data_IF_434247652499
#
_entry.id   IF_434247652499
#
_cell.length_a   1.000
_cell.length_b   1.000
_cell.length_c   1.000
_cell.angle_alpha   90.00
_cell.angle_beta   90.00
_cell.angle_gamma   90.00
#
_symmetry.space_group_name_H-M   'P 1'
#
loop_
_entity.id
_entity.type
_entity.pdbx_description
1 polymer ?
#
# COMPACT_ATOMS: atom_id res chain seq x y z
N UNK A 1 16.19 -38.93 -55.96
CA UNK A 1 16.75 -37.79 -55.50
C UNK A 1 14.94 -36.67 -55.17
N UNK A 2 14.39 -36.02 -56.43
CA UNK A 2 13.27 -35.06 -56.18
C UNK A 2 12.27 -35.11 -55.15
N UNK A 3 12.25 -36.22 -54.84
CA UNK A 3 10.95 -36.85 -53.89
C UNK A 3 11.80 -36.72 -52.41
N UNK A 4 13.06 -37.22 -52.08
CA UNK A 4 13.62 -37.46 -50.81
C UNK A 4 13.74 -35.93 -50.18
N UNK A 5 14.29 -35.09 -50.94
CA UNK A 5 14.70 -33.71 -50.68
C UNK A 5 13.26 -33.06 -50.12
N UNK A 6 12.27 -33.62 -50.25
CA UNK A 6 10.53 -33.03 -49.96
C UNK A 6 10.70 -33.66 -49.04
N UNK A 7 10.69 -34.61 -48.56
CA UNK A 7 10.00 -35.44 -47.37
C UNK A 7 11.40 -35.26 -46.44
N UNK A 8 12.40 -35.20 -46.69
CA UNK A 8 13.63 -34.20 -45.78
C UNK A 8 13.10 -32.89 -45.71
N UNK A 9 12.50 -32.43 -46.46
CA UNK A 9 12.08 -30.55 -45.66
C UNK A 9 11.48 -30.37 -45.28
N UNK A 10 10.08 -31.46 -45.19
CA UNK A 10 8.84 -31.65 -44.32
C UNK A 10 9.52 -32.42 -42.94
N UNK A 11 10.08 -32.98 -42.94
CA UNK A 11 10.56 -33.59 -41.25
C UNK A 11 11.64 -32.34 -40.75
N UNK A 12 12.40 -31.54 -41.38
CA UNK A 12 13.45 -30.48 -40.89
C UNK A 12 11.82 -29.56 -40.57
N UNK A 13 10.49 -29.50 -41.73
CA UNK A 13 10.18 -28.65 -41.12
C UNK A 13 9.29 -28.23 -39.71
N UNK A 14 8.72 -29.90 -39.69
CA UNK A 14 8.01 -30.59 -38.18
C UNK A 14 8.69 -30.42 -37.14
N UNK A 15 9.86 -30.88 -37.80
CA UNK A 15 10.77 -30.70 -36.37
C UNK A 15 11.41 -29.26 -36.06
N UNK A 16 11.49 -28.34 -36.56
CA UNK A 16 11.75 -26.99 -36.43
C UNK A 16 10.10 -26.22 -35.75
N UNK A 17 9.31 -26.71 -36.26
CA UNK A 17 8.20 -26.34 -35.96
C UNK A 17 7.73 -26.55 -34.61
N UNK A 18 7.68 -28.52 -34.12
CA UNK A 18 7.79 -29.15 -32.72
C UNK A 18 8.35 -27.93 -31.84
N UNK A 19 9.99 -28.20 -32.50
CA UNK A 19 11.03 -27.17 -31.27
C UNK A 19 10.53 -25.68 -30.84
N UNK A 20 9.79 -25.36 -31.50
CA UNK A 20 9.88 -23.85 -31.42
C UNK A 20 8.09 -23.68 -30.69
N UNK A 21 7.25 -24.66 -30.99
CA UNK A 21 6.27 -24.53 -29.93
C UNK A 21 6.51 -25.13 -28.40
N UNK A 22 7.21 -25.94 -28.35
CA UNK A 22 7.90 -25.88 -26.88
C UNK A 22 8.79 -24.91 -26.02
N UNK A 23 9.14 -23.76 -26.85
CA UNK A 23 9.71 -22.62 -26.21
C UNK A 23 9.14 -21.60 -25.77
N UNK A 24 7.76 -21.50 -26.88
CA UNK A 24 6.69 -20.93 -26.09
C UNK A 24 6.35 -20.77 -24.64
N UNK A 25 6.33 -20.11 -23.37
CA UNK A 25 6.43 -20.26 -22.36
C UNK A 25 5.18 -19.08 -22.50
N UNK A 26 4.11 -19.23 -22.88
CA UNK A 26 2.84 -17.78 -22.92
C UNK A 26 2.69 -17.68 -20.98
N UNK A 27 3.43 -17.66 -20.13
CA UNK A 27 3.04 -17.47 -18.85
C UNK A 27 2.97 -16.11 -17.90
N UNK A 28 3.01 -15.17 -17.41
CA UNK A 28 3.28 -14.07 -16.95
C UNK A 28 4.52 -14.40 -15.82
N UNK A 29 5.28 -13.17 -16.18
CA UNK A 29 6.83 -13.23 -15.10
C UNK A 29 6.81 -14.02 -13.93
N UNK A 30 7.32 -14.50 -13.36
CA UNK A 30 7.24 -14.76 -11.68
C UNK A 30 8.24 -13.90 -11.18
N UNK A 31 8.45 -13.57 -10.07
CA UNK A 31 9.11 -12.99 -9.07
C UNK A 31 9.46 -13.71 -7.71
N UNK A 32 10.23 -13.93 -7.27
CA UNK A 32 10.99 -14.75 -6.00
C UNK A 32 11.26 -13.93 -4.88
N UNK A 33 10.24 -13.49 -3.72
CA UNK A 33 10.94 -13.01 -2.90
C UNK A 33 11.34 -14.08 -1.58
N UNK A 34 12.11 -13.98 -0.67
CA UNK A 34 12.53 -14.75 0.30
C UNK A 34 12.77 -13.60 1.55
N UNK A 35 11.90 -13.95 2.83
CA UNK A 35 12.08 -13.09 3.88
C UNK A 35 11.54 -13.45 4.79
N UNK A 36 12.92 -12.84 5.54
CA UNK A 36 12.86 -13.52 7.45
C UNK A 36 12.53 -12.38 8.06
N UNK A 37 11.47 -12.64 8.84
CA UNK A 37 10.38 -11.69 9.87
C UNK A 37 11.27 -12.11 11.25
N UNK A 38 12.14 -10.65 10.97
CA UNK A 38 12.82 -10.98 12.68
C UNK A 38 12.55 -9.77 13.92
N UNK A 39 13.01 -10.07 15.10
CA UNK A 39 13.14 -8.96 16.32
C UNK A 39 14.16 -8.41 15.94
N UNK A 40 14.24 -7.01 15.94
CA UNK A 40 15.55 -6.31 16.16
C UNK A 40 15.55 -4.95 16.51
N UNK A 41 16.59 -4.02 16.86
CA UNK A 41 17.01 -3.13 17.26
C UNK A 41 16.40 -1.94 16.05
N UNK A 42 15.62 -1.19 16.75
CA UNK A 42 15.27 0.19 15.85
C UNK A 42 15.29 1.36 15.94
N UNK A 43 15.63 2.75 15.33
CA UNK A 43 15.60 3.76 15.57
C UNK A 43 14.77 4.76 15.30
N UNK A 44 13.33 5.00 15.18
CA UNK A 44 12.50 5.50 15.06
C UNK A 44 12.82 6.80 16.18
N UNK A 45 12.94 8.15 14.99
CA UNK A 45 13.14 9.54 15.92
C UNK A 45 14.26 9.08 17.02
N UNK A 46 15.17 8.30 16.60
CA UNK A 46 16.59 8.23 17.23
C UNK A 46 16.55 7.70 18.46
N UNK A 47 15.40 7.04 18.94
CA UNK A 47 15.33 5.98 20.39
C UNK A 47 15.41 4.92 19.73
N UNK A 48 16.01 3.73 20.37
CA UNK A 48 16.61 2.56 20.26
C UNK A 48 14.85 1.77 21.12
N UNK A 49 14.57 1.01 20.31
CA UNK A 49 13.46 0.42 20.62
C UNK A 49 13.09 -1.03 19.89
N UNK A 50 12.45 -2.29 20.62
CA UNK A 50 12.42 -3.41 19.91
C UNK A 50 11.49 -3.67 18.39
N UNK A 51 11.98 -3.83 17.27
CA UNK A 51 10.97 -3.89 16.11
C UNK A 51 10.99 -4.97 15.64
N UNK A 52 10.05 -5.05 14.17
CA UNK A 52 9.95 -6.21 13.50
C UNK A 52 10.76 -5.67 12.20
N UNK A 53 11.62 -6.18 12.07
CA UNK A 53 12.68 -6.08 10.54
C UNK A 53 12.17 -7.60 9.71
N UNK A 54 12.13 -7.12 8.45
CA UNK A 54 12.06 -7.96 6.79
C UNK A 54 13.46 -8.10 6.53
N UNK A 55 14.16 -8.93 6.65
CA UNK A 55 15.80 -9.17 5.73
C UNK A 55 16.33 -8.02 6.72
N UNK A 56 16.35 -7.70 7.96
CA UNK A 56 16.96 -6.99 8.89
C UNK A 56 16.54 -5.24 8.63
N UNK A 57 16.11 -4.86 7.87
CA UNK A 57 15.19 -3.68 7.38
C UNK A 57 13.94 -3.10 7.98
N UNK A 58 13.80 -1.59 8.37
CA UNK A 58 13.14 -0.70 9.21
C UNK A 58 12.97 0.03 8.20
N UNK A 59 12.12 0.99 7.38
CA UNK A 59 10.84 -0.11 6.50
C UNK A 59 11.61 -1.62 5.97
N UNK A 60 10.55 -2.46 5.95
CA UNK A 60 10.86 -3.25 5.09
C UNK A 60 11.26 -3.30 3.88
N UNK A 61 11.74 -4.13 2.81
CA UNK A 61 12.30 -3.88 1.57
C UNK A 61 10.96 -3.63 0.35
N UNK A 62 11.09 -2.78 0.05
CA UNK A 62 10.11 -2.36 -1.22
C UNK A 62 9.91 -3.53 -2.12
N UNK A 63 8.88 -4.03 -2.56
CA UNK A 63 9.00 -4.67 -4.12
C UNK A 63 8.27 -3.77 -5.02
N UNK A 64 8.98 -3.89 -6.01
CA UNK A 64 9.05 -3.18 -7.53
C UNK A 64 8.37 -4.22 -7.86
N UNK A 65 7.20 -3.92 -8.89
CA UNK A 65 6.49 -5.19 -9.75
C UNK A 65 5.59 -4.51 -11.35
N UNK A 66 5.50 -5.24 -12.45
CA UNK A 66 5.00 -4.73 -13.25
C UNK A 66 3.50 -5.25 -13.40
N UNK A 67 2.38 -4.74 -13.55
CA UNK A 67 1.43 -5.44 -13.61
C UNK A 67 1.39 -6.99 -14.49
N UNK A 68 0.31 -7.86 -14.24
CA UNK A 68 0.54 -8.96 -14.12
C UNK A 68 1.10 -10.23 -14.05
N UNK A 69 2.75 -9.80 -13.26
CA UNK A 69 3.67 -10.23 -12.84
C UNK A 69 3.07 -11.03 -11.56
N UNK A 70 3.27 -12.51 -11.42
CA UNK A 70 2.82 -13.63 -10.10
C UNK A 70 4.46 -12.81 -9.20
N UNK A 71 3.89 -12.54 -7.92
CA UNK A 71 5.20 -12.82 -7.27
C UNK A 71 4.89 -13.92 -6.10
N UNK A 72 5.79 -14.82 -5.80
CA UNK A 72 6.05 -15.95 -4.92
C UNK A 72 6.92 -14.98 -3.55
N UNK A 73 6.64 -15.35 -2.30
CA UNK A 73 6.91 -14.45 -1.28
C UNK A 73 6.94 -15.67 -0.62
N UNK A 74 7.88 -15.77 0.27
CA UNK A 74 8.48 -16.71 1.36
C UNK A 74 8.23 -16.10 2.80
N UNK A 75 7.40 -16.72 3.48
CA UNK A 75 7.80 -15.61 4.65
C UNK A 75 8.18 -16.64 5.79
N UNK A 76 9.60 -16.72 6.45
CA UNK A 76 9.84 -17.14 7.97
C UNK A 76 10.40 -15.87 8.48
N UNK A 77 8.81 -17.07 9.89
CA UNK A 77 8.80 -16.61 10.96
C UNK A 77 9.95 -16.93 11.85
N UNK A 78 10.53 -15.74 12.66
CA UNK A 78 11.80 -15.91 13.52
C UNK A 78 11.41 -15.32 14.87
N UNK A 79 10.01 -14.72 14.91
CA UNK A 79 9.25 -14.20 16.14
C UNK A 79 9.25 -15.12 17.07
N UNK A 80 8.99 -14.79 18.15
CA UNK A 80 8.61 -15.93 19.21
C UNK A 80 6.68 -15.82 19.74
N UNK A 81 6.53 -15.15 18.18
CA UNK A 81 5.01 -15.33 18.42
C UNK A 81 4.31 -15.83 16.97
N UNK A 82 3.00 -16.09 16.73
CA UNK A 82 2.67 -15.84 15.16
C UNK A 82 2.84 -14.74 14.44
N UNK A 83 2.83 -14.86 13.10
CA UNK A 83 2.55 -14.22 12.42
C UNK A 83 1.70 -13.96 11.05
N UNK A 84 1.56 -12.80 10.64
CA UNK A 84 0.79 -12.97 9.22
C UNK A 84 0.94 -11.35 8.50
N UNK A 85 1.34 -10.88 7.43
CA UNK A 85 1.52 -10.29 6.43
C UNK A 85 0.16 -10.16 5.63
N UNK A 86 0.18 -8.94 5.18
CA UNK A 86 -0.95 -8.34 4.45
C UNK A 86 -0.37 -7.27 3.75
N UNK A 87 -1.64 -7.33 2.44
CA UNK A 87 -1.28 -6.93 1.17
C UNK A 87 -2.16 -5.94 0.89
N UNK A 88 -1.74 -4.12 1.35
CA UNK A 88 -2.93 -3.19 1.40
C UNK A 88 -3.47 -3.04 -0.08
N UNK A 89 -4.93 -3.28 -0.44
CA UNK A 89 -4.86 -2.64 -1.85
C UNK A 89 -4.77 -3.67 -2.82
N UNK A 90 -3.92 -4.82 -2.71
CA UNK A 90 -3.93 -5.83 -3.82
C UNK A 90 -4.95 -6.63 -3.66
N UNK A 91 -5.68 -7.04 -4.63
CA UNK A 91 -6.63 -7.90 -4.94
C UNK A 91 -6.38 -9.23 -5.14
N UNK A 92 -6.98 -9.66 -4.35
CA UNK A 92 -6.93 -11.21 -3.60
C UNK A 92 -8.11 -12.26 -4.90
N UNK A 93 -8.04 -12.13 -5.89
CA UNK A 93 -9.35 -12.26 -6.90
C UNK A 93 -9.06 -13.83 -7.04
N UNK A 94 -10.06 -14.53 -6.15
CA UNK A 94 -10.19 -15.90 -6.78
C UNK A 94 -8.86 -16.65 -5.52
N UNK A 95 -8.65 -15.77 -4.86
CA UNK A 95 -7.26 -16.09 -4.09
C UNK A 95 -6.86 -15.69 -2.68
N UNK A 96 -8.46 -15.74 -2.11
CA UNK A 96 -8.34 -14.85 -0.52
C UNK A 96 -7.48 -15.96 0.70
N UNK A 97 -6.93 -16.88 0.25
CA UNK A 97 -6.13 -17.64 1.04
C UNK A 97 -4.49 -16.90 1.08
N UNK A 98 -4.58 -15.93 0.55
CA UNK A 98 -3.43 -15.39 0.36
C UNK A 98 -3.54 -14.07 1.08
N UNK A 99 -4.46 -13.69 1.50
CA UNK A 99 -4.56 -12.75 1.51
C UNK A 99 -4.23 -11.98 3.24
N UNK A 100 -3.57 -13.16 3.88
CA UNK A 100 -2.39 -12.81 4.97
C UNK A 100 -3.50 -12.31 6.14
N UNK A 101 -5.04 -12.22 6.35
CA UNK A 101 -5.43 -11.54 7.67
C UNK A 101 -6.35 -12.98 8.28
N UNK A 102 -6.51 -12.84 10.06
CA UNK A 102 -6.51 -13.35 10.35
C UNK A 102 -8.06 -14.01 10.00
N UNK A 103 -8.63 -15.18 9.81
CA UNK A 103 -9.69 -15.73 8.84
C UNK A 103 -9.75 -15.99 7.65
N UNK A 104 -8.77 -15.29 6.79
CA UNK A 104 -8.28 -15.89 5.96
C UNK A 104 -7.41 -16.91 5.86
N UNK A 105 -6.54 -16.90 6.62
CA UNK A 105 -5.27 -17.30 6.66
C UNK A 105 -5.08 -18.02 8.34
N UNK A 106 -4.51 -19.34 8.31
CA UNK A 106 -3.87 -19.28 9.94
C UNK A 106 -2.77 -18.82 10.30
N UNK A 107 -2.47 -18.15 11.40
CA UNK A 107 -1.11 -17.42 11.38
C UNK A 107 0.02 -18.20 11.49
N UNK A 108 1.62 -18.22 11.09
CA UNK A 108 2.53 -18.12 10.68
C UNK A 108 3.13 -18.66 11.88
N UNK A 109 3.29 -19.95 12.53
CA UNK A 109 3.95 -20.41 14.46
C UNK A 109 5.52 -19.78 14.02
N UNK A 110 5.68 -19.13 15.10
CA UNK A 110 7.27 -19.17 15.47
C UNK A 110 8.21 -20.51 14.90
N UNK A 111 8.98 -19.97 13.77
CA UNK A 111 10.10 -21.26 13.66
C UNK A 111 9.73 -22.33 11.85
N UNK A 112 7.98 -21.53 11.51
CA UNK A 112 7.80 -22.03 10.67
C UNK A 112 7.48 -20.95 9.52
N UNK A 113 7.07 -21.05 8.37
CA UNK A 113 7.15 -20.73 6.49
C UNK A 113 5.90 -20.39 6.47
N UNK A 114 5.41 -19.81 5.66
CA UNK A 114 4.26 -19.92 4.65
C UNK A 114 4.75 -19.15 3.49
N UNK A 115 4.43 -19.68 1.90
CA UNK A 115 4.72 -18.79 1.05
C UNK A 115 3.55 -18.19 0.16
N UNK A 116 3.29 -17.25 -0.12
CA UNK A 116 2.12 -16.14 -0.21
C UNK A 116 2.73 -16.20 -1.85
N UNK A 117 1.67 -16.56 -2.75
CA UNK A 117 1.48 -16.66 -3.94
C UNK A 117 -0.22 -15.59 -4.57
N UNK A 118 0.40 -14.24 -5.14
CA UNK A 118 -0.11 -12.94 -5.46
C UNK A 118 0.55 -12.54 -6.83
N UNK A 119 -0.69 -12.24 -7.36
CA UNK A 119 -1.51 -12.49 -9.02
C UNK A 119 -1.49 -10.57 -9.35
N UNK A 120 -0.64 -10.22 -9.59
CA UNK A 120 -0.71 -8.57 -9.54
C UNK A 120 -2.01 -8.03 -10.73
N UNK A 121 -2.04 -8.63 -11.65
CA UNK A 121 -2.94 -8.56 -12.86
C UNK A 121 -2.77 -7.56 -13.58
N UNK A 122 -4.32 -6.82 -13.13
CA UNK A 122 -4.82 -5.41 -14.14
C UNK A 122 -4.38 -4.32 -12.81
N UNK A 123 -3.59 -4.44 -12.04
CA UNK A 123 -3.43 -3.46 -10.84
C UNK A 123 -2.04 -2.67 -11.41
N UNK A 124 -2.47 -1.27 -11.13
CA UNK A 124 -1.28 -0.72 -11.35
C UNK A 124 -1.14 0.55 -10.33
N UNK A 125 -0.10 0.57 -9.85
CA UNK A 125 -0.09 1.82 -8.66
C UNK A 125 0.86 1.76 -7.43
N UNK A 126 0.48 2.24 -6.38
CA UNK A 126 0.92 2.06 -5.34
C UNK A 126 -0.12 1.71 -4.17
N UNK A 127 1.11 0.80 -3.46
CA UNK A 127 0.43 -0.27 -2.28
C UNK A 127 1.42 -0.15 -1.41
N UNK A 128 0.93 -1.12 -0.03
CA UNK A 128 1.94 -1.12 0.86
C UNK A 128 1.67 -2.57 1.22
N UNK A 129 2.36 -3.01 2.35
CA UNK A 129 2.08 -4.43 3.06
C UNK A 129 2.18 -3.99 4.52
N UNK A 130 1.65 -4.68 5.65
CA UNK A 130 2.04 -4.52 6.98
C UNK A 130 1.56 -6.10 7.36
N UNK A 131 2.32 -5.94 9.31
CA UNK A 131 1.85 -7.41 9.47
C UNK A 131 0.40 -7.25 10.10
N UNK A 132 -0.28 -8.02 10.33
CA UNK A 132 -1.92 -7.58 10.19
C UNK A 132 -2.53 -8.65 11.68
N UNK A 133 -1.68 -9.19 12.41
CA UNK A 133 -1.81 -9.57 13.69
C UNK A 133 -1.35 -8.67 14.79
N UNK A 134 -3.21 -8.12 15.30
CA UNK A 134 -3.17 -7.73 16.95
C UNK A 134 -2.21 -6.15 16.56
N UNK A 135 -1.64 -5.98 17.12
CA UNK A 135 -0.60 -4.31 17.27
C UNK A 135 0.77 -4.71 16.28
N UNK A 136 0.83 -5.76 15.38
CA UNK A 136 2.34 -5.98 14.83
C UNK A 136 2.90 -4.94 14.09
N UNK A 137 1.93 -4.10 13.30
CA UNK A 137 2.56 -3.15 12.33
C UNK A 137 3.18 -2.17 12.95
N UNK A 138 2.46 -1.82 14.54
CA UNK A 138 2.44 -0.59 15.52
C UNK A 138 4.36 -0.70 15.64
N UNK A 139 4.99 -2.29 16.03
CA UNK A 139 6.36 -2.05 15.83
C UNK A 139 6.73 -2.21 14.52
N UNK A 140 6.37 -2.08 13.43
CA UNK A 140 7.16 -2.25 12.55
C UNK A 140 6.81 -3.32 11.26
N UNK A 141 7.53 -3.75 10.70
CA UNK A 141 7.58 -4.56 9.45
C UNK A 141 6.93 -4.11 8.32
N UNK A 142 6.11 -2.97 8.00
CA UNK A 142 5.42 -2.66 7.09
C UNK A 142 6.59 -2.08 5.60
N UNK A 143 6.37 -2.25 4.43
CA UNK A 143 6.82 -1.67 3.54
C UNK A 143 5.87 -1.54 2.14
N UNK A 144 6.93 -0.82 1.02
CA UNK A 144 6.16 -0.37 -0.31
C UNK A 144 5.90 -1.92 -1.78
N UNK A 145 4.80 -1.52 -2.00
CA UNK A 145 4.66 -2.09 -3.10
C UNK A 145 4.28 -1.03 -4.13
N UNK A 146 5.25 -1.02 -5.74
CA UNK A 146 4.90 -0.24 -6.47
C UNK A 146 4.64 -1.17 -7.91
N UNK A 147 3.23 -1.07 -8.85
CA UNK A 147 3.49 -1.72 -9.20
C UNK A 147 3.02 -0.61 -10.69
N UNK A 148 4.05 -1.30 -11.81
CA UNK A 148 4.15 -0.25 -13.23
C UNK A 148 3.74 -1.32 -14.02
N UNK A 149 2.99 0.19 -15.10
CA UNK A 149 2.66 -0.41 -16.10
C UNK A 149 3.90 -1.19 -16.94
N UNK A 150 3.11 -2.30 -17.95
CA UNK A 150 3.88 -3.01 -19.02
C UNK A 150 4.51 -2.01 -19.70
N UNK A 151 5.75 -1.72 -20.53
CA UNK A 151 6.40 -1.28 -21.71
C UNK A 151 5.20 -1.70 -22.73
N UNK A 152 4.96 -0.03 -23.14
CA UNK A 152 4.03 0.14 -24.03
C UNK A 152 2.68 0.00 -24.26
N UNK A 153 2.41 0.26 -22.63
CA UNK A 153 1.13 0.27 -22.12
C UNK A 153 0.93 1.85 -21.67
N UNK A 154 0.62 2.93 -22.30
CA UNK A 154 0.32 4.50 -22.19
C UNK A 154 -0.19 4.76 -20.42
N UNK A 155 0.02 5.41 -19.86
CA UNK A 155 -0.55 5.63 -18.48
C UNK A 155 -0.49 7.52 -18.79
N UNK A 156 -2.11 7.96 -17.78
CA UNK A 156 -2.38 8.89 -18.38
C UNK A 156 -1.75 10.16 -18.32
N UNK A 157 0.02 10.12 -17.80
CA UNK A 157 0.78 11.44 -17.48
C UNK A 157 2.23 11.05 -18.13
N UNK A 158 3.42 11.71 -18.49
CA UNK A 158 4.37 11.69 -19.07
C UNK A 158 5.17 10.94 -17.92
N UNK A 159 6.18 10.36 -18.38
CA UNK A 159 6.83 9.70 -17.74
C UNK A 159 7.77 9.99 -16.88
N UNK A 160 7.98 9.80 -15.47
CA UNK A 160 8.42 10.67 -14.68
C UNK A 160 10.34 10.88 -15.06
N UNK A 161 10.84 11.04 -14.18
CA UNK A 161 12.92 11.02 -13.79
C UNK A 161 13.23 10.09 -13.33
N UNK A 162 12.74 10.36 -11.97
CA UNK A 162 12.20 8.86 -10.91
C UNK A 162 11.16 8.73 -10.36
N UNK A 163 11.22 7.81 -9.57
CA UNK A 163 10.34 7.59 -8.59
C UNK A 163 10.27 7.47 -7.23
N UNK A 164 9.73 7.99 -5.95
CA UNK A 164 10.10 8.15 -4.60
C UNK A 164 8.78 7.34 -3.82
N UNK A 165 9.10 6.44 -2.90
CA UNK A 165 8.58 5.84 -1.80
C UNK A 165 8.55 6.30 -0.83
N UNK A 166 7.58 6.74 -0.46
CA UNK A 166 7.22 7.74 0.58
C UNK A 166 6.34 6.98 1.84
N UNK A 167 6.42 6.17 3.28
CA UNK A 167 5.79 5.53 3.90
C UNK A 167 5.82 6.52 5.28
N UNK A 168 4.47 7.09 5.63
CA UNK A 168 4.43 8.24 6.08
C UNK A 168 3.70 7.59 7.37
N UNK A 169 3.05 7.63 8.25
CA UNK A 169 2.38 7.31 9.83
C UNK A 169 2.83 7.97 11.17
N UNK A 170 1.79 7.15 12.09
CA UNK A 170 2.23 7.56 13.29
C UNK A 170 2.83 6.68 14.31
N UNK A 171 3.92 7.09 15.00
CA UNK A 171 4.41 6.40 15.65
C UNK A 171 4.56 6.16 17.36
N UNK A 172 4.36 5.42 18.15
CA UNK A 172 4.34 5.28 19.42
C UNK A 172 5.76 5.00 20.12
N UNK A 173 6.62 5.38 21.02
CA UNK A 173 7.77 5.23 22.01
C UNK A 173 7.07 3.86 22.51
N UNK A 174 5.94 3.47 22.96
CA UNK A 174 5.46 2.79 24.13
C UNK A 174 5.04 1.73 23.19
N UNK A 175 5.06 0.11 22.93
CA UNK A 175 4.56 -0.56 22.85
C UNK A 175 2.88 -0.57 22.76
N UNK A 176 1.82 -0.44 21.80
CA UNK A 176 0.56 0.20 21.81
C UNK A 176 -0.10 -1.08 22.30
N UNK A 177 0.64 -2.70 21.76
CA UNK A 177 -0.41 -3.86 22.81
C UNK A 177 0.00 -3.70 24.10
N UNK A 178 1.69 -3.24 24.86
CA UNK A 178 0.83 -3.63 26.03
C UNK A 178 0.37 -2.78 26.65
N UNK A 179 0.46 -1.54 26.22
CA UNK A 179 -0.97 -0.77 26.22
C UNK A 179 -2.04 -1.12 26.89
N UNK A 180 -2.69 -1.62 25.23
CA UNK A 180 -3.92 -2.45 24.94
C UNK A 180 -4.36 -3.45 26.33
N UNK A 181 -3.43 -4.17 26.24
CA UNK A 181 -3.16 -5.42 26.89
C UNK A 181 -3.53 -5.07 28.73
N UNK A 182 -2.85 -3.92 28.71
CA UNK A 182 -3.39 -3.66 30.33
C UNK A 182 -4.76 -2.92 30.40
N UNK A 183 -5.54 -2.57 29.35
CA UNK A 183 -7.13 -2.28 29.87
C UNK A 183 -7.08 -0.36 29.69
N UNK A 184 -6.00 0.14 29.56
CA UNK A 184 -6.04 1.42 28.69
C UNK A 184 -6.10 1.27 27.29
N UNK A 185 -6.44 3.11 27.16
CA UNK A 185 -6.19 3.26 25.79
C UNK A 185 -5.41 3.52 25.48
N UNK A 186 -5.22 3.47 23.84
CA UNK A 186 -4.52 4.56 23.24
C UNK A 186 -3.92 5.65 23.82
N UNK A 187 -3.16 5.99 23.91
CA UNK A 187 -2.50 7.31 24.10
C UNK A 187 -2.35 8.44 22.92
N UNK A 188 -2.16 9.49 22.84
CA UNK A 188 -1.99 10.19 21.68
C UNK A 188 -0.74 9.88 21.39
N UNK A 189 -0.41 9.55 19.74
CA UNK A 189 0.89 8.88 19.18
C UNK A 189 1.92 10.32 19.53
N UNK A 190 3.52 9.73 19.86
CA UNK A 190 4.17 10.05 20.05
C UNK A 190 4.98 11.21 19.11
N UNK A 191 4.76 11.00 17.71
CA UNK A 191 5.59 10.99 16.62
C UNK A 191 4.99 11.05 15.00
N UNK A 192 5.60 11.25 13.92
CA UNK A 192 5.27 11.09 13.02
C UNK A 192 7.02 10.62 12.33
N UNK A 193 6.59 9.38 11.66
CA UNK A 193 7.55 9.08 10.74
C UNK A 193 7.28 9.19 9.23
N UNK A 194 8.48 9.34 8.66
CA UNK A 194 8.86 9.38 7.10
C UNK A 194 9.71 7.95 6.95
N UNK A 195 9.77 7.27 6.10
CA UNK A 195 10.31 5.80 5.73
C UNK A 195 11.26 5.55 6.66
N UNK A 196 10.43 5.24 8.32
CA UNK A 196 10.96 4.71 9.31
C UNK A 196 11.58 5.88 10.31
N UNK A 197 11.94 6.93 9.27
CA UNK A 197 13.05 8.34 10.19
C UNK A 197 12.51 9.50 11.09
N UNK A 198 12.72 9.61 12.03
CA UNK A 198 12.19 11.51 12.78
C UNK A 198 12.34 12.38 11.79
N UNK A 199 12.09 13.68 12.31
CA UNK A 199 12.37 15.01 11.44
C UNK A 199 13.90 15.00 10.82
N UNK A 200 13.94 15.46 9.66
CA UNK A 200 14.80 15.58 8.52
C UNK A 200 15.53 14.32 8.50
N UNK A 201 15.36 13.40 8.94
CA UNK A 201 15.54 11.67 8.73
C UNK A 201 15.92 11.45 7.23
N UNK A 202 15.58 11.51 6.34
CA UNK A 202 15.02 11.12 4.86
C UNK A 202 15.43 12.80 4.34
N UNK A 203 16.27 12.26 2.53
CA UNK A 203 16.74 13.20 2.00
C UNK A 203 16.77 12.26 0.65
N UNK A 204 15.65 13.27 0.00
CA UNK A 204 14.92 12.86 -1.76
C UNK A 204 16.26 13.96 -2.45
N UNK A 205 16.81 13.77 -3.40
CA UNK A 205 17.54 14.38 -4.71
C UNK A 205 16.53 14.52 -5.96
N UNK A 206 16.33 15.54 -6.11
CA UNK A 206 16.02 15.83 -7.36
C UNK A 206 17.62 16.66 -8.70
N UNK A 207 17.03 16.46 -9.44
CA UNK A 207 17.49 17.23 -10.84
C UNK A 207 16.54 18.17 -11.22
N UNK A 208 17.06 19.98 -11.36
CA UNK A 208 16.70 21.68 -11.34
C UNK A 208 15.83 20.93 -13.02
N UNK A 209 14.56 21.52 -12.97
CA UNK A 209 13.96 20.81 -14.03
C UNK A 209 13.30 19.56 -14.13
N UNK A 210 13.43 18.49 -13.96
CA UNK A 210 12.82 17.85 -13.77
C UNK A 210 11.89 17.04 -13.25
N UNK A 211 10.76 16.16 -13.44
CA UNK A 211 9.28 15.90 -12.68
C UNK A 211 10.05 14.67 -12.23
N UNK A 212 9.44 14.40 -10.73
CA UNK A 212 9.39 13.26 -10.34
C UNK A 212 7.87 12.65 -9.42
N UNK A 213 8.17 11.61 -9.11
CA UNK A 213 6.91 11.10 -8.64
C UNK A 213 6.76 11.16 -7.48
N UNK A 214 6.27 11.19 -6.86
CA UNK A 214 6.27 10.52 -4.88
C UNK A 214 4.98 9.72 -4.75
N UNK A 215 5.39 8.27 -4.65
CA UNK A 215 4.57 7.50 -4.10
C UNK A 215 4.05 7.96 -2.57
N UNK A 216 2.98 8.09 -1.63
CA UNK A 216 2.64 8.77 -0.39
C UNK A 216 2.27 7.62 0.10
N UNK A 217 2.40 6.87 0.76
CA UNK A 217 1.32 5.35 1.43
C UNK A 217 1.19 6.19 3.53
N UNK A 218 -0.43 6.27 3.60
CA UNK A 218 -0.34 6.47 5.01
C UNK A 218 -0.39 4.98 5.82
N UNK A 219 0.89 4.77 6.34
CA UNK A 219 1.30 3.60 6.99
C UNK A 219 0.97 3.56 9.17
N UNK A 220 0.34 4.67 8.89
CA UNK A 220 0.26 4.77 10.70
C UNK A 220 -1.00 3.77 11.01
N UNK A 221 -1.18 4.26 12.59
CA UNK A 221 -2.08 3.29 13.44
C UNK A 221 -3.70 4.13 13.34
N UNK A 222 -3.29 5.79 13.45
CA UNK A 222 -4.41 6.07 14.13
C UNK A 222 -4.57 7.68 13.73
N UNK A 223 -3.83 8.10 12.96
CA UNK A 223 -3.43 9.32 12.62
C UNK A 223 -3.91 9.44 10.89
N UNK A 224 -4.48 10.73 10.67
CA UNK A 224 -4.91 11.34 9.28
C UNK A 224 -3.81 12.22 8.80
N UNK A 225 -2.75 12.08 7.66
CA UNK A 225 -1.46 13.12 7.39
C UNK A 225 -1.79 14.02 6.40
N UNK A 226 -1.54 15.28 6.88
CA UNK A 226 -1.15 15.98 5.34
C UNK A 226 0.27 16.03 5.36
N UNK A 227 0.38 15.92 3.91
CA UNK A 227 1.68 15.90 2.87
C UNK A 227 1.76 17.06 2.28
N UNK A 228 2.92 18.04 1.92
CA UNK A 228 3.21 18.77 1.57
C UNK A 228 4.85 19.33 1.02
N UNK A 229 5.13 20.09 0.36
CA UNK A 229 6.75 20.26 -0.39
C UNK A 229 6.34 22.05 -0.08
N UNK A 230 7.60 22.54 0.36
CA UNK A 230 7.82 24.06 0.54
C UNK A 230 7.94 24.39 -0.50
N UNK A 231 7.15 25.25 -1.62
CA UNK A 231 7.43 25.88 -2.59
C UNK A 231 7.15 25.04 -3.88
N UNK A 232 6.53 24.03 -3.71
CA UNK A 232 6.34 22.93 -4.75
C UNK A 232 4.52 22.45 -4.63
N UNK A 233 3.79 22.48 -5.96
CA UNK A 233 2.74 22.10 -6.21
C UNK A 233 2.92 21.38 -6.55
N UNK A 234 1.64 20.10 -6.72
CA UNK A 234 1.61 18.56 -6.68
C UNK A 234 0.59 18.56 -7.29
N UNK A 235 0.72 17.02 -8.45
CA UNK A 235 -0.12 17.02 -9.53
C UNK A 235 -0.77 15.76 -9.04
N UNK A 236 -1.89 15.13 -8.87
CA UNK A 236 -2.22 13.81 -8.45
C UNK A 236 -2.58 13.34 -9.94
N UNK A 237 -2.08 12.44 -9.37
CA UNK A 237 -2.10 11.53 -10.91
C UNK A 237 -2.43 9.97 -10.52
N UNK A 238 -2.73 9.19 -9.24
CA UNK A 238 -3.15 8.11 -8.70
C UNK A 238 -3.63 8.30 -7.38
N UNK A 239 -4.48 7.30 -7.16
CA UNK A 239 -5.57 7.02 -5.36
C UNK A 239 -5.68 5.63 -5.46
N UNK A 240 -5.06 5.02 -4.89
CA UNK A 240 -4.98 3.38 -4.34
C UNK A 240 -5.55 2.63 -5.56
N UNK A 241 -4.14 2.47 -6.04
CA UNK A 241 -4.04 2.37 -7.41
C UNK A 241 -4.95 2.42 -8.68
N UNK A 242 -5.69 3.66 -8.20
CA UNK A 242 -6.35 4.06 -9.64
C UNK A 242 -5.98 5.53 -10.50
N UNK A 243 -5.95 5.91 -11.37
CA UNK A 243 -5.28 7.25 -11.95
C UNK A 243 -6.75 8.04 -12.06
N UNK A 244 -6.80 9.80 -11.77
CA UNK A 244 -7.65 10.07 -11.28
C UNK A 244 -7.50 11.11 -12.44
N UNK A 245 -8.17 11.73 -12.60
CA UNK A 245 -8.34 13.51 -13.22
C UNK A 245 -7.20 14.23 -12.35
N UNK A 246 -6.56 14.33 -12.94
CA UNK A 246 -5.28 15.11 -12.63
C UNK A 246 -5.65 16.64 -12.05
N UNK A 247 -5.37 17.18 -10.88
CA UNK A 247 -5.65 18.46 -10.33
C UNK A 247 -4.16 18.87 -9.54
N UNK A 248 -4.06 20.07 -9.57
CA UNK A 248 -3.09 20.27 -8.45
C UNK A 248 -3.54 20.51 -7.29
N UNK A 249 -2.47 20.44 -6.35
CA UNK A 249 -2.93 20.64 -4.77
C UNK A 249 -1.12 21.03 -4.33
N UNK A 250 -1.53 22.16 -3.32
CA UNK A 250 -0.16 22.45 -2.84
C UNK A 250 0.00 21.78 -1.64
N UNK A 251 -0.94 21.25 -0.92
CA UNK A 251 -0.92 19.91 0.05
C UNK A 251 -1.93 19.11 -0.18
N UNK A 252 -1.50 17.36 0.30
CA UNK A 252 -2.62 16.43 0.48
C UNK A 252 -3.05 15.52 1.78
N UNK A 253 -4.28 15.66 2.48
CA UNK A 253 -4.77 14.94 3.18
C UNK A 253 -5.12 13.44 2.78
N UNK A 254 -4.03 12.69 3.52
CA UNK A 254 -4.12 11.15 3.10
C UNK A 254 -4.61 10.25 4.48
N UNK A 255 -5.80 9.82 4.26
CA UNK A 255 -6.18 8.33 5.55
C UNK A 255 -5.55 7.35 5.82
N UNK A 256 -5.60 7.12 6.60
CA UNK A 256 -5.04 5.83 7.01
C UNK A 256 -5.05 4.72 5.64
N UNK A 257 -4.25 3.54 5.43
CA UNK A 257 -5.02 3.00 4.56
C UNK A 257 -4.82 3.35 3.22
N UNK A 258 -4.70 4.38 3.08
CA UNK A 258 -4.56 5.52 1.29
C UNK A 258 -3.44 5.51 0.64
N UNK A 259 -3.00 5.59 -0.30
CA UNK A 259 -1.75 5.18 -1.14
C UNK A 259 -2.17 6.35 -2.12
N UNK A 260 -1.40 7.36 -2.48
CA UNK A 260 -1.40 8.60 -3.49
C UNK A 260 -0.31 8.87 -4.14
N UNK A 261 -0.20 8.90 -5.77
CA UNK A 261 0.80 9.21 -6.20
C UNK A 261 0.97 10.58 -6.66
N UNK A 262 1.92 11.72 -6.31
CA UNK A 262 2.02 13.25 -7.20
C UNK A 262 3.24 12.95 -8.08
N UNK A 263 2.70 13.80 -9.18
CA UNK A 263 4.06 14.49 -9.86
C UNK A 263 4.74 15.93 -9.08
N UNK A 264 5.91 15.95 -8.99
CA UNK A 264 6.18 17.03 -8.34
C UNK A 264 7.17 17.56 -9.68
N UNK A 265 7.49 19.09 -10.50
CA UNK A 265 8.48 19.50 -10.88
C UNK A 265 9.71 19.98 -10.26
N UNK A 266 10.94 19.86 -9.85
CA UNK A 266 11.80 20.54 -9.60
C UNK A 266 12.06 21.82 -10.10
N UNK A 267 11.21 22.71 -10.06
CA UNK A 267 11.25 24.30 -10.82
C UNK A 267 11.82 25.37 -10.10
N UNK A 268 11.72 24.98 -8.29
CA UNK A 268 12.33 26.04 -7.80
C UNK A 268 14.19 26.87 -8.22
N UNK A 269 14.07 27.79 -7.31
CA UNK A 269 15.72 28.08 -7.47
C UNK A 269 16.58 26.94 -6.57
N UNK A 270 17.65 26.69 -7.30
CA UNK A 270 18.69 25.26 -6.52
C UNK A 270 19.08 25.52 -5.40
N UNK A 271 18.10 25.24 -4.86
CA UNK A 271 18.22 25.17 -2.71
C UNK A 271 17.52 23.61 -2.14
N UNK A 272 17.65 23.50 -0.40
CA UNK A 272 16.87 22.81 -0.44
C UNK A 272 15.95 22.61 0.16
N UNK A 273 14.17 22.11 0.34
CA UNK A 273 12.94 22.50 0.38
C UNK A 273 12.74 21.62 1.46
N UNK A 274 11.94 22.04 2.60
CA UNK A 274 11.00 21.07 3.28
C UNK A 274 10.23 19.98 2.24
N UNK A 275 10.15 18.47 2.60
CA UNK A 275 9.25 17.53 2.53
C UNK A 275 8.52 17.57 3.74
N UNK A 276 6.94 18.43 4.74
CA UNK A 276 6.70 18.38 5.93
C UNK A 276 5.77 17.59 5.58
N UNK A 277 5.20 16.66 6.40
CA UNK A 277 4.14 15.60 7.14
C UNK A 277 3.35 16.30 8.26
N UNK A 278 2.15 16.53 8.54
CA UNK A 278 1.62 16.68 9.93
C UNK A 278 0.75 16.34 9.89
N UNK A 279 0.22 15.99 11.52
CA UNK A 279 -1.19 15.33 11.67
C UNK A 279 -2.54 16.14 11.20
N UNK A 280 -3.32 15.50 11.58
CA UNK A 280 -4.72 15.88 10.73
C UNK A 280 -5.47 15.43 12.37
N UNK A 281 -6.57 16.52 12.31
CA UNK A 281 -7.38 16.49 13.29
C UNK A 281 -7.37 15.86 14.39
N UNK A 282 -6.04 16.40 15.07
CA UNK A 282 -5.63 16.13 16.44
C UNK A 282 -4.98 17.80 16.80
N UNK A 283 -5.09 17.23 18.26
CA UNK A 283 -4.30 18.67 19.22
C UNK A 283 -3.58 17.43 20.28
N UNK A 284 -2.35 17.73 19.96
CA UNK A 284 -1.69 18.48 19.37
C UNK A 284 -1.16 18.02 17.71
N UNK A 285 -0.77 19.10 17.23
CA UNK A 285 -0.55 18.81 15.85
C UNK A 285 0.82 18.07 15.85
N UNK A 286 1.01 16.89 15.48
CA UNK A 286 2.80 16.27 15.33
C UNK A 286 3.09 16.94 13.87
N UNK A 287 4.18 16.99 13.35
CA UNK A 287 4.97 17.50 12.32
C UNK A 287 6.70 16.96 12.32
N UNK A 288 6.30 16.39 11.42
CA UNK A 288 7.69 15.57 10.86
C UNK A 288 7.84 16.16 9.09
N UNK A 289 9.53 16.46 9.20
CA UNK A 289 10.04 16.41 7.76
C UNK A 289 11.07 15.53 7.27
N UNK A 290 11.17 15.98 5.86
CA UNK A 290 12.23 15.04 4.91
C UNK A 290 13.01 16.33 3.77
N UNK A 291 13.64 16.34 3.92
CA UNK A 291 14.52 17.48 2.67
C UNK A 291 14.47 16.99 1.28
N UNK A 292 13.90 17.80 0.29
CA UNK A 292 13.96 17.84 -1.27
C UNK A 292 15.09 18.44 -1.46
N UNK A 293 16.62 18.04 -1.54
CA UNK A 293 17.96 18.25 -2.14
C UNK A 293 17.76 18.10 -3.77
N UNK A 294 18.30 19.60 -3.98
CA UNK A 294 18.47 19.92 -5.64
C UNK A 294 20.19 19.40 -5.43
N UNK A 295 20.28 18.60 -6.83
CA UNK A 295 21.68 18.32 -6.97
C UNK A 295 22.38 19.26 -7.12
N UNK A 296 22.21 20.55 -7.99
CA UNK A 296 23.06 21.51 -8.05
C UNK A 296 22.26 22.80 -6.42
N UNK A 297 22.19 22.22 -5.37
CA UNK A 297 22.05 23.11 -4.17
C UNK A 297 22.83 24.04 -4.17
N UNK A 298 22.45 25.36 -3.44
CA UNK A 298 23.38 26.44 -3.11
C UNK A 298 23.28 26.54 -1.83
N UNK A 299 21.97 25.99 -1.31
CA UNK A 299 21.46 26.30 0.12
C UNK A 299 20.74 25.34 0.78
N UNK A 300 21.02 25.41 2.25
CA UNK A 300 20.43 24.30 2.91
C UNK A 300 19.17 24.77 2.99
N UNK A 301 18.19 23.91 3.29
CA UNK A 301 16.84 24.35 3.67
C UNK A 301 16.83 25.63 4.86
N UNK A 302 15.88 26.29 4.60
CA UNK A 302 15.49 28.25 5.48
C UNK A 302 14.06 27.88 5.94
N UNK A 303 14.46 29.16 7.22
CA UNK A 303 12.91 29.51 7.95
C UNK A 303 12.26 28.47 8.51
N UNK A 304 10.82 28.08 8.67
CA UNK A 304 10.09 27.24 9.15
C UNK A 304 9.50 26.75 8.37
N UNK A 305 9.31 24.92 8.46
CA UNK A 305 8.35 24.42 7.83
C UNK A 305 7.16 24.77 7.12
N UNK A 306 6.47 24.27 6.07
CA UNK A 306 5.38 25.06 5.80
C UNK A 306 4.36 24.39 6.36
N UNK A 307 3.25 26.11 6.85
CA UNK A 307 2.64 25.06 7.41
C UNK A 307 1.22 24.75 7.07
N UNK A 308 0.21 24.20 7.57
CA UNK A 308 -0.71 23.50 6.94
C UNK A 308 -1.93 23.34 6.96
N UNK A 309 -3.15 22.79 6.97
CA UNK A 309 -4.46 22.37 7.65
C UNK A 309 -3.95 21.50 9.30
N UNK A 310 -5.10 22.18 10.42
CA UNK A 310 -5.03 21.24 11.26
C UNK A 310 -5.56 20.45 11.38
N UNK A 311 -7.09 20.96 12.06
CA UNK A 311 -7.99 20.45 12.82
C UNK A 311 -9.04 21.04 11.45
N UNK A 312 -9.30 21.79 10.65
CA UNK A 312 -10.56 22.06 9.75
C UNK A 312 -10.82 20.45 9.05
N UNK A 313 -12.54 20.52 8.99
CA UNK A 313 -12.56 19.40 8.00
C UNK A 313 -13.10 19.18 6.88
N UNK A 314 -13.25 20.92 6.74
CA UNK A 314 -14.10 21.23 5.14
C UNK A 314 -13.14 21.34 4.08
N UNK A 315 -11.71 21.57 4.37
CA UNK A 315 -10.63 21.54 2.83
C UNK A 315 -10.51 19.71 2.97
N UNK A 316 -10.48 18.78 3.74
CA UNK A 316 -10.56 17.05 3.60
C UNK A 316 -11.62 16.83 2.78
N UNK A 317 -12.23 17.27 3.54
CA UNK A 317 -13.98 16.83 2.41
C UNK A 317 -14.15 17.55 1.14
N UNK A 318 -13.79 18.62 1.15
CA UNK A 318 -13.88 19.40 -0.49
C UNK A 318 -12.94 18.29 -1.04
N UNK A 319 -11.37 18.65 -0.73
CA UNK A 319 -10.23 17.62 -1.41
C UNK A 319 -10.92 15.77 -2.05
N UNK A 320 -11.66 15.17 -1.10
CA UNK A 320 -12.21 14.07 -1.04
C UNK A 320 -13.26 13.97 -1.88
N UNK A 321 -14.04 15.20 -2.15
CA UNK A 321 -15.14 15.32 -3.20
C UNK A 321 -14.20 16.14 -4.69
N UNK A 322 -13.37 16.48 -4.68
CA UNK A 322 -12.61 17.01 -6.02
C UNK A 322 -11.79 15.93 -6.53
N UNK A 323 -11.37 14.84 -6.27
CA UNK A 323 -10.88 13.82 -6.43
C UNK A 323 -11.52 12.75 -7.16
N UNK A 324 -11.76 12.77 -8.41
CA UNK A 324 -12.23 11.98 -9.42
C UNK A 324 -11.66 10.87 -10.20
N UNK A 325 -11.53 9.57 -10.55
CA UNK A 325 -10.68 8.73 -11.20
C UNK A 325 -11.33 9.12 -12.58
N UNK A 326 -10.01 8.89 -13.85
CA UNK A 326 -10.22 8.70 -14.96
C UNK A 326 -10.45 7.80 -15.57
N UNK A 327 -12.11 7.74 -16.11
CA UNK A 327 -12.28 6.67 -16.47
C UNK A 327 -12.31 6.16 -17.80
N UNK A 328 -11.70 7.38 -18.75
CA UNK A 328 -10.94 7.01 -19.81
C UNK A 328 -9.26 6.12 -20.10
N UNK A 329 -8.68 6.23 -18.74
CA UNK A 329 -7.36 5.99 -18.78
C UNK A 329 -7.46 4.55 -18.70
N UNK A 330 -6.22 3.78 -19.17
CA UNK A 330 -5.67 2.59 -19.19
C UNK A 330 -5.81 2.30 -17.97
N UNK A 331 -6.68 1.69 -17.40
CA UNK A 331 -6.64 -0.14 -16.49
C UNK A 331 -6.66 -1.45 -17.71
N UNK A 332 -5.68 -2.20 -17.64
CA UNK A 332 -5.59 -3.19 -18.35
C UNK A 332 -6.88 -4.16 -17.58
N UNK A 333 -8.24 -3.27 -17.95
CA UNK A 333 -9.40 -3.97 -17.88
C UNK A 333 -10.08 -5.02 -19.10
N UNK A 334 -10.82 -6.14 -18.74
CA UNK A 334 -10.97 -6.80 -19.77
C UNK A 334 -12.38 -6.65 -20.37
N UNK A 335 -13.22 -5.29 -19.76
CA UNK A 335 -13.93 -4.78 -20.25
C UNK A 335 -14.12 -3.02 -20.03
N UNK A 336 -14.29 -2.60 -21.57
CA UNK A 336 -14.03 -0.91 -21.48
C UNK A 336 -15.41 -0.61 -20.38
N UNK A 337 -14.84 0.86 -20.33
CA UNK A 337 -15.59 1.85 -19.29
C UNK A 337 -16.20 2.59 -19.79
N UNK A 338 -17.56 1.85 -19.31
CA UNK A 338 -19.14 2.42 -20.16
C UNK A 338 -20.09 1.63 -20.48
N UNK A 339 -19.59 0.21 -20.38
CA UNK A 339 -20.34 -0.63 -20.51
C UNK A 339 -21.22 -1.02 -19.57
N UNK A 340 -21.64 -0.85 -18.70
CA UNK A 340 -22.05 -1.10 -17.22
C UNK A 340 -22.60 -0.02 -17.22
N UNK A 341 -24.12 0.97 -17.29
CA UNK A 341 -24.83 2.12 -16.64
C UNK A 341 -25.16 1.94 -15.55
N UNK A 342 -24.23 2.05 -14.67
CA UNK A 342 -24.50 2.06 -13.17
C UNK A 342 -25.62 2.40 -12.34
N UNK A 343 -26.31 3.66 -13.16
CA UNK A 343 -27.35 4.15 -12.73
C UNK A 343 -28.97 2.79 -13.19
N UNK A 344 -28.58 1.97 -13.98
CA UNK A 344 -29.71 1.16 -14.84
C UNK A 344 -29.87 0.12 -13.84
N UNK A 345 -28.21 -0.49 -13.36
CA UNK A 345 -28.28 -1.48 -12.27
C UNK A 345 -29.74 -1.08 -11.13
N UNK A 346 -30.47 -2.24 -10.85
CA UNK A 346 -31.25 -2.26 -9.66
C UNK A 346 -30.35 -3.15 -8.46
N UNK A 347 -30.09 -2.52 -7.40
CA UNK A 347 -29.81 -3.17 -6.74
C UNK A 347 -30.23 -4.42 -6.15
N UNK A 348 -29.11 -5.43 -5.55
CA UNK A 348 -30.06 -6.99 -5.30
C UNK A 348 -29.76 -6.40 -3.80
N UNK A 349 -29.36 -5.86 -2.80
CA UNK A 349 -29.18 -5.53 -1.84
C UNK A 349 -28.83 -4.16 -0.93
N UNK A 350 -29.19 -3.75 -0.29
CA UNK A 350 -28.59 -2.63 0.62
C UNK A 350 -28.60 -3.04 1.92
N UNK A 351 -27.07 -2.87 2.02
CA UNK A 351 -26.50 -2.81 3.27
C UNK A 351 -26.29 -1.18 4.40
N UNK A 352 -26.95 -1.27 5.16
CA UNK A 352 -26.64 0.05 6.01
C UNK A 352 -25.46 0.27 7.31
N UNK A 353 -24.22 0.46 7.37
CA UNK A 353 -23.51 0.51 8.10
C UNK A 353 -23.53 1.62 9.14
N UNK A 354 -23.91 1.34 10.65
CA UNK A 354 -24.05 2.75 11.74
C UNK A 354 -22.70 2.47 12.59
N UNK A 355 -21.90 2.89 12.64
CA UNK A 355 -20.42 3.53 13.39
C UNK A 355 -21.18 3.58 14.83
N UNK A 356 -21.11 2.76 15.93
CA UNK A 356 -20.93 3.75 17.34
C UNK A 356 -20.08 3.05 18.27
N UNK A 357 -19.52 3.63 19.22
CA UNK A 357 -18.81 3.52 20.82
C UNK A 357 -19.75 3.40 21.69
N UNK A 358 -20.46 2.02 21.78
CA UNK A 358 -21.46 2.15 23.11
C UNK A 358 -20.45 1.62 24.03
N UNK A 359 -20.57 2.14 25.19
CA UNK A 359 -19.90 1.32 26.71
C UNK A 359 -20.80 0.21 26.98
N UNK A 360 -19.93 -0.98 27.04
CA UNK A 360 -20.42 -2.27 27.49
C UNK A 360 -19.41 -2.60 28.56
N UNK A 361 -20.11 -3.07 29.58
CA UNK A 361 -19.81 -3.50 30.72
C UNK A 361 -18.13 -2.62 31.38
N UNK A 362 -18.86 -1.62 31.22
CA UNK A 362 -17.73 -0.36 31.79
C UNK A 362 -16.64 -0.11 30.18
N UNK A 363 -16.57 -1.03 29.73
CA UNK A 363 -15.60 -0.57 28.30
C UNK A 363 -16.21 -0.16 27.45
N UNK A 364 -15.32 0.79 26.36
CA UNK A 364 -15.82 1.47 25.35
C UNK A 364 -15.28 0.59 24.35
N UNK A 365 -16.24 0.21 23.14
CA UNK A 365 -16.09 -0.97 22.36
C UNK A 365 -17.07 -0.28 20.88
N UNK A 366 -15.88 -0.36 19.88
CA UNK A 366 -16.36 0.69 18.61
C UNK A 366 -17.18 -0.97 17.92
N UNK A 367 -18.23 -1.01 18.17
CA UNK A 367 -18.76 -1.80 17.03
C UNK A 367 -20.02 -1.36 15.90
N UNK A 368 -19.63 -2.07 14.89
CA UNK A 368 -20.77 -2.51 14.06
C UNK A 368 -21.82 -2.73 14.44
N UNK A 369 -23.58 -2.65 14.26
CA UNK A 369 -24.43 -3.23 15.14
C UNK A 369 -24.38 -4.38 14.03
N UNK A 370 -23.90 -5.91 14.73
CA UNK A 370 -24.88 -7.14 13.68
C UNK A 370 -22.95 -7.40 14.03
N UNK A 371 -22.32 -7.06 13.84
CA UNK A 371 -21.09 -7.63 13.63
C UNK A 371 -19.83 -8.34 14.34
N UNK A 372 -19.37 -9.48 13.74
CA UNK A 372 -19.00 -10.08 14.56
C UNK A 372 -17.65 -9.20 15.92
N UNK A 373 -17.54 -9.47 17.35
CA UNK A 373 -16.19 -8.98 18.09
C UNK A 373 -15.31 -9.83 18.26
N UNK A 374 -13.85 -8.73 18.46
CA UNK A 374 -13.28 -9.84 18.65
C UNK A 374 -12.55 -11.20 19.00
N UNK A 375 -12.11 -12.37 18.71
CA UNK A 375 -11.70 -13.39 19.01
C UNK A 375 -13.15 -14.16 18.64
N UNK A 376 -14.39 -13.84 17.94
CA UNK A 376 -15.63 -14.35 17.78
C UNK A 376 -15.12 -15.29 15.98
N UNK A 377 -14.07 -15.01 15.31
CA UNK A 377 -13.32 -16.49 14.31
C UNK A 377 -12.92 -17.30 14.42
N UNK A 378 -13.47 -18.28 14.72
CA UNK A 378 -13.06 -20.01 15.37
C UNK A 378 -11.63 -20.45 14.38
N UNK A 379 -10.52 -20.75 15.29
CA UNK A 379 -9.30 -20.99 14.62
C UNK A 379 -9.44 -22.58 13.88
N UNK A 380 -10.69 -23.27 14.16
CA UNK A 380 -10.56 -24.11 12.88
C UNK A 380 -12.11 -23.93 12.02
N UNK A 381 -11.70 -24.35 10.58
CA UNK A 381 -12.44 -24.30 10.07
C UNK A 381 -13.74 -25.57 9.73
N UNK A 382 -14.96 -24.46 9.72
CA UNK A 382 -16.16 -25.81 10.31
C UNK A 382 -16.63 -27.06 9.28
N UNK A 383 -15.92 -26.61 8.36
CA UNK A 383 -16.62 -27.87 6.85
C UNK A 383 -17.64 -27.95 6.60
N UNK A 384 -18.72 -27.23 7.46
CA UNK A 384 -20.10 -27.12 7.16
C UNK A 384 -20.21 -25.66 5.80
N UNK A 385 -21.58 -25.33 4.82
CA UNK A 385 -21.80 -24.79 4.45
C UNK A 385 -21.50 -23.04 5.16
N UNK A 386 -20.69 -22.23 4.31
CA UNK A 386 -20.46 -21.06 5.01
C UNK A 386 -21.81 -19.96 5.60
N UNK A 387 -22.10 -20.17 6.98
CA UNK A 387 -23.25 -19.31 7.16
C UNK A 387 -22.95 -17.91 7.66
N UNK A 388 -23.60 -16.49 7.59
CA UNK A 388 -23.67 -15.75 8.34
C UNK A 388 -23.66 -15.59 9.22
N UNK A 389 -22.70 -15.32 9.59
CA UNK A 389 -21.90 -13.86 10.76
C UNK A 389 -21.08 -13.00 9.87
N UNK A 390 -20.65 -12.15 10.33
CA UNK A 390 -19.95 -10.90 9.19
C UNK A 390 -19.20 -11.03 8.99
N UNK A 391 -18.34 -11.75 7.71
CA UNK A 391 -17.36 -11.31 7.42
C UNK A 391 -16.80 -10.25 6.59
N UNK A 392 -16.31 -9.45 6.35
CA UNK A 392 -15.87 -8.48 5.70
C UNK A 392 -15.83 -8.88 4.09
N UNK A 393 -17.15 -8.19 3.76
CA UNK A 393 -18.14 -8.66 2.42
C UNK A 393 -17.38 -10.16 2.23
N UNK A 394 -18.79 -10.84 1.28
CA UNK A 394 -18.35 -11.77 0.30
C UNK A 394 -18.61 -11.03 -0.82
N UNK A 395 -17.74 -11.15 -1.42
CA UNK A 395 -17.78 -10.99 -2.89
C UNK A 395 -18.13 -12.40 -3.40
N UNK A 396 -19.37 -12.63 -4.07
CA UNK A 396 -20.14 -13.89 -4.74
C UNK A 396 -19.77 -13.86 -5.97
N UNK A 397 -18.74 -14.66 -6.18
CA UNK A 397 -17.84 -14.77 -7.59
C UNK A 397 -18.29 -15.89 -8.41
N UNK A 398 -19.32 -16.54 -8.13
CA UNK A 398 -20.36 -17.28 -9.31
C UNK A 398 -21.21 -16.60 -9.39
N UNK A 399 -21.45 -14.86 -8.95
CA UNK A 399 -22.53 -14.22 -9.83
C UNK A 399 -22.08 -13.68 -10.86
N UNK A 400 -20.88 -13.55 -11.32
CA UNK A 400 -19.98 -13.11 -12.45
C UNK A 400 -19.69 -14.10 -13.64
#
# INVERSE_FOLDING_TARGET
MRTENRVLCSLIFFLTFFIAFNVVNGEDPYRFFTWKVTSGPIYPMGIRQQGILINGQFPGPKIDTVTNDNLIISVYNYLTEPFLITWNGIQQRRNSWQDGVYGTNCPIPPGKNFTYALQMKDQIGSFFYFPSLGMHKAAGGFGGINIYSRPRIPVPFPHPAGDFTLLAGDWFKRSPRAILDSGHNLPFPDGLLINGQGWNGNTFTVNQGQTYRFRISNVGLATSINFRIQGHTMKLIEVEGSHTLQSMYTSLDIHLGQSYSVLVTANQRPWDYYITVSSRFTKPVLTTTAILHYSNSWGKVSGPPPGGPTVQIDSSLSQARSIRWNLTASGPRPNPQGSYHYGMIKPSRTIRLANNAPVINGNKDMRLTGVFGVGSIPDSPTWGSGYLKTSVMHADFRSY
#
